data_IF_065842017741
#
_entry.id   IF_065842017741
#
_cell.length_a   1.000
_cell.length_b   1.000
_cell.length_c   1.000
_cell.angle_alpha   90.00
_cell.angle_beta   90.00
_cell.angle_gamma   90.00
#
_symmetry.space_group_name_H-M   'P 1'
#
loop_
_entity.id
_entity.type
_entity.pdbx_description
1 polymer ?
#
# COMPACT_ATOMS: atom_id res chain seq x y z
N UNK A 1 -17.53 -0.79 7.96
CA UNK A 1 -16.70 -0.99 6.97
C UNK A 1 -16.57 -0.03 5.72
N UNK A 2 -15.13 0.65 5.25
CA UNK A 2 -15.22 1.66 4.33
C UNK A 2 -14.99 1.16 2.92
N UNK A 3 -15.30 2.32 2.07
CA UNK A 3 -15.69 1.38 0.65
C UNK A 3 -14.06 1.39 0.68
N UNK A 4 -12.83 2.00 1.13
CA UNK A 4 -11.45 1.29 0.73
C UNK A 4 -11.27 0.18 0.90
N UNK A 5 -11.33 -0.14 2.31
CA UNK A 5 -11.28 -1.80 2.87
C UNK A 5 -12.15 -3.04 1.19
N UNK A 6 -13.10 -2.18 0.87
CA UNK A 6 -13.58 -3.35 0.09
C UNK A 6 -13.35 -3.84 -1.51
N UNK A 7 -12.40 -1.89 -1.96
CA UNK A 7 -11.73 -2.03 -3.32
C UNK A 7 -10.57 -3.23 -2.84
N UNK A 8 -9.59 -2.96 -1.59
CA UNK A 8 -8.56 -3.61 -1.53
C UNK A 8 -9.06 -4.81 -1.27
N UNK A 9 -9.75 -5.23 -0.78
CA UNK A 9 -10.33 -6.98 -0.85
C UNK A 9 -10.66 -7.34 -2.13
N UNK A 10 -11.05 -6.59 -2.77
CA UNK A 10 -11.02 -7.04 -4.73
C UNK A 10 -9.88 -7.19 -5.05
N UNK A 11 -8.89 -6.15 -4.61
CA UNK A 11 -7.65 -6.57 -5.28
C UNK A 11 -7.03 -7.55 -4.65
N UNK A 12 -6.51 -7.05 -3.91
CA UNK A 12 -6.29 -8.71 -3.01
C UNK A 12 -6.66 -9.89 -3.32
N UNK A 13 -8.07 -9.99 -4.08
CA UNK A 13 -8.63 -11.30 -4.58
C UNK A 13 -8.00 -11.40 -5.64
N UNK A 14 -8.27 -10.53 -6.42
CA UNK A 14 -8.01 -10.30 -7.91
C UNK A 14 -6.14 -10.67 -7.83
N UNK A 15 -5.67 -10.48 -7.21
CA UNK A 15 -4.31 -10.68 -7.11
C UNK A 15 -4.07 -12.52 -6.73
N UNK A 16 -4.70 -12.81 -5.91
CA UNK A 16 -4.86 -14.47 -6.04
C UNK A 16 -4.72 -15.18 -6.63
N UNK A 17 -5.99 -14.48 -7.25
CA UNK A 17 -6.55 -15.20 -8.45
C UNK A 17 -5.56 -15.50 -9.98
N UNK A 18 -4.40 -14.47 -9.65
CA UNK A 18 -3.29 -14.10 -10.63
C UNK A 18 -2.20 -15.28 -9.97
N UNK A 19 -2.32 -15.60 -8.91
CA UNK A 19 -0.91 -16.58 -7.91
C UNK A 19 -0.10 -14.97 -7.70
N UNK A 20 -0.67 -13.58 -8.14
CA UNK A 20 0.48 -13.00 -7.29
C UNK A 20 0.89 -13.13 -6.14
N UNK A 21 0.75 -13.84 -5.02
CA UNK A 21 0.53 -13.58 -4.04
C UNK A 21 1.66 -13.60 -3.09
N UNK A 22 2.77 -13.62 -3.50
CA UNK A 22 4.34 -13.52 -2.94
C UNK A 22 4.70 -11.87 -3.45
N UNK A 23 3.92 -11.22 -4.18
CA UNK A 23 4.13 -9.79 -4.03
C UNK A 23 4.26 -8.82 -3.08
N UNK A 24 4.76 -7.74 -3.10
CA UNK A 24 4.61 -6.63 -1.96
C UNK A 24 3.43 -6.06 -2.11
N UNK A 25 2.87 -5.96 -3.48
CA UNK A 25 1.47 -5.24 -3.86
C UNK A 25 0.12 -6.23 -2.78
N UNK A 26 0.29 -7.07 -3.25
CA UNK A 26 -0.02 -8.37 -2.51
C UNK A 26 -0.26 -8.35 -0.77
N UNK A 27 0.54 -8.27 -0.60
CA UNK A 27 0.52 -7.96 1.13
C UNK A 27 0.10 -7.19 1.46
N UNK A 28 -0.14 -5.41 0.89
CA UNK A 28 -0.60 -4.40 0.47
C UNK A 28 -1.57 -4.06 0.80
N UNK A 29 -2.57 -4.72 -0.03
CA UNK A 29 -3.63 -5.40 -0.71
C UNK A 29 -4.48 -5.87 0.37
N UNK A 30 -3.80 -7.10 0.86
CA UNK A 30 -4.43 -7.94 1.91
C UNK A 30 -4.36 -6.97 3.52
N UNK A 31 -3.27 -6.67 3.64
CA UNK A 31 -3.42 -5.35 5.20
C UNK A 31 -4.67 -4.72 5.37
N UNK A 32 -4.66 -3.75 3.86
CA UNK A 32 -5.55 -2.61 4.01
C UNK A 32 -6.98 -3.39 3.44
N UNK A 33 -6.90 -4.36 2.86
CA UNK A 33 -8.07 -5.18 3.35
C UNK A 33 -8.95 -5.52 4.64
N UNK A 34 -7.78 -5.93 5.58
CA UNK A 34 -7.92 -6.42 6.89
C UNK A 34 -8.13 -4.70 7.69
N UNK A 35 -8.21 -3.77 7.05
CA UNK A 35 -7.96 -2.55 7.71
C UNK A 35 -6.88 -2.18 8.11
N UNK A 36 -5.97 -2.40 7.99
CA UNK A 36 -5.02 -1.98 8.54
C UNK A 36 -4.12 -1.14 7.96
N UNK A 37 -2.73 -0.57 8.90
CA UNK A 37 -2.30 0.64 7.45
C UNK A 37 -1.54 -0.13 6.87
N UNK A 38 -0.97 0.54 5.73
CA UNK A 38 0.23 -0.19 4.72
C UNK A 38 1.31 -0.65 5.53
N UNK A 39 1.84 -1.69 5.51
CA UNK A 39 2.75 -2.75 6.06
C UNK A 39 4.11 -2.28 5.41
N UNK A 40 3.86 -1.27 4.65
CA UNK A 40 4.80 -0.80 3.46
C UNK A 40 5.58 0.27 3.53
N UNK A 41 6.65 0.77 4.34
CA UNK A 41 6.95 1.75 4.85
C UNK A 41 6.87 2.67 3.03
N UNK A 42 5.67 3.83 2.89
CA UNK A 42 6.09 4.80 1.96
C UNK A 42 7.29 5.21 1.05
N UNK A 43 8.60 4.84 1.31
CA UNK A 43 9.84 5.36 1.06
C UNK A 43 11.05 4.67 1.83
N UNK A 44 11.32 4.10 0.79
CA UNK A 44 13.14 3.19 1.56
C UNK A 44 13.58 3.87 -0.17
N UNK A 45 14.85 4.74 -0.22
CA UNK A 45 14.62 5.49 0.92
C UNK A 45 14.16 6.49 1.40
N UNK A 46 13.43 6.98 2.82
CA UNK A 46 12.84 8.33 2.73
C UNK A 46 12.97 9.22 1.67
N UNK A 47 12.62 9.47 1.04
CA UNK A 47 12.32 10.57 0.40
C UNK A 47 12.37 11.63 1.46
N UNK A 48 14.16 12.18 0.88
CA UNK A 48 14.23 12.84 1.94
C UNK A 48 13.59 13.99 1.80
N UNK A 49 13.25 14.95 3.28
CA UNK A 49 12.74 16.06 3.27
C UNK A 49 12.92 16.92 2.82
N UNK A 50 13.91 16.96 1.44
CA UNK A 50 14.82 18.29 0.79
C UNK A 50 13.74 19.06 -0.29
N UNK A 51 12.74 19.75 0.49
CA UNK A 51 12.42 20.41 -0.06
C UNK A 51 12.36 21.71 1.10
N UNK A 52 13.79 21.95 1.77
CA UNK A 52 14.06 23.52 1.92
C UNK A 52 14.43 24.25 1.05
N UNK A 53 12.97 24.93 0.89
CA UNK A 53 12.72 25.66 -0.20
C UNK A 53 13.80 27.43 0.71
N UNK A 54 14.86 27.32 0.40
CA UNK A 54 15.23 28.33 0.76
C UNK A 54 15.07 29.74 -0.23
N UNK A 55 14.29 30.36 1.06
CA UNK A 55 13.30 31.70 0.83
C UNK A 55 14.88 32.88 0.62
N UNK A 56 15.05 33.27 -1.05
CA UNK A 56 15.70 33.78 -1.07
C UNK A 56 15.50 35.61 -0.37
#
# INVERSE_FOLDING_TARGET
>A
MSTEIRNWDVVAKAMEAAGATSSQMYIRAKALAEGKLDPMPTSFPEAPYSISAVAG
#
